data_IF_282380228891
#
_entry.id   IF_282380228891
#
_cell.length_a   1.000
_cell.length_b   1.000
_cell.length_c   1.000
_cell.angle_alpha   90.00
_cell.angle_beta   90.00
_cell.angle_gamma   90.00
#
_symmetry.space_group_name_H-M   'P 1'
#
loop_
_entity.id
_entity.type
_entity.pdbx_description
1 polymer ?
#
# COMPACT_ATOMS: atom_id res chain seq x y z
N UNK A 1 16.99 -8.94 12.42
CA UNK A 1 17.97 -8.93 11.12
C UNK A 1 16.65 -8.95 10.09
N UNK A 2 16.19 -7.69 9.18
CA UNK A 2 15.14 -8.19 8.43
C UNK A 2 15.52 -9.13 7.32
N UNK A 3 14.40 -9.36 7.00
CA UNK A 3 14.72 -10.49 5.70
C UNK A 3 14.31 -9.69 4.28
N UNK A 4 15.04 -10.21 3.75
CA UNK A 4 14.87 -9.05 1.96
C UNK A 4 14.74 -10.10 0.82
N UNK A 5 13.88 -10.39 -0.30
CA UNK A 5 13.61 -10.80 -0.88
C UNK A 5 14.49 -10.08 -2.20
N UNK A 6 15.07 -11.09 -3.05
CA UNK A 6 15.92 -10.47 -4.41
C UNK A 6 15.51 -11.12 -5.59
N UNK A 7 15.35 -11.41 -6.61
CA UNK A 7 15.33 -11.58 -8.06
C UNK A 7 16.14 -11.12 -8.97
N UNK A 8 16.69 -12.45 -9.84
CA UNK A 8 17.77 -12.12 -11.05
C UNK A 8 17.01 -11.69 -12.31
N UNK A 9 17.44 -10.32 -12.76
CA UNK A 9 16.55 -9.97 -14.12
C UNK A 9 16.83 -11.39 -15.31
N UNK A 10 17.88 -11.72 -15.16
CA UNK A 10 18.68 -12.36 -16.44
C UNK A 10 18.17 -13.66 -16.15
N UNK A 11 18.33 -14.66 -14.85
CA UNK A 11 18.48 -16.01 -14.72
C UNK A 11 17.16 -16.08 -14.26
N UNK A 12 16.06 -14.98 -13.67
CA UNK A 12 14.83 -15.22 -13.16
C UNK A 12 14.87 -16.02 -11.71
N UNK A 13 16.40 -16.36 -11.45
CA UNK A 13 16.23 -16.71 -9.48
C UNK A 13 15.70 -15.90 -8.72
N UNK A 14 15.11 -16.46 -7.87
CA UNK A 14 14.49 -15.66 -6.78
C UNK A 14 15.00 -16.54 -4.67
N UNK A 15 15.51 -15.36 -4.19
CA UNK A 15 16.01 -15.97 -2.80
C UNK A 15 15.77 -15.02 -2.17
N UNK A 16 16.04 -15.79 -0.88
CA UNK A 16 15.63 -14.60 0.61
C UNK A 16 16.82 -14.38 1.54
N UNK A 17 17.62 -13.43 1.77
CA UNK A 17 18.53 -13.26 2.81
C UNK A 17 18.38 -12.19 3.78
N UNK A 18 19.00 -12.85 4.74
CA UNK A 18 18.90 -11.79 6.43
C UNK A 18 19.64 -11.00 6.58
N UNK A 19 19.38 -9.83 6.18
CA UNK A 19 20.91 -8.84 6.08
C UNK A 19 20.29 -7.44 6.90
N UNK A 20 21.34 -7.04 7.11
CA UNK A 20 21.11 -6.10 8.87
C UNK A 20 20.68 -4.53 7.29
N UNK A 21 20.36 -3.49 8.24
CA UNK A 21 19.89 -2.79 7.78
C UNK A 21 20.97 -1.69 7.66
N UNK A 22 22.27 -1.87 7.89
CA UNK A 22 23.13 -1.06 8.03
C UNK A 22 24.16 -1.75 6.75
N UNK A 23 23.87 -2.87 6.15
CA UNK A 23 24.34 -2.86 5.25
C UNK A 23 23.75 -3.20 3.55
N UNK A 24 24.72 -2.89 2.69
CA UNK A 24 24.10 -2.64 1.21
C UNK A 24 23.86 -3.59 0.54
N UNK A 25 22.74 -2.94 -0.04
CA UNK A 25 21.74 -4.24 -0.69
C UNK A 25 22.83 -4.82 -1.86
N UNK A 26 22.56 -6.04 -1.91
CA UNK A 26 23.23 -7.32 -3.17
C UNK A 26 22.82 -6.45 -4.54
N UNK A 27 23.81 -5.91 -5.32
CA UNK A 27 23.54 -6.08 -7.01
C UNK A 27 23.14 -7.15 -7.75
N UNK A 28 24.47 -8.10 -7.40
CA UNK A 28 24.96 -9.43 -8.60
C UNK A 28 24.43 -10.21 -7.96
N UNK A 29 23.82 -11.26 -8.76
CA UNK A 29 23.17 -13.24 -8.67
C UNK A 29 24.77 -13.88 -8.60
N UNK A 30 24.74 -14.54 -7.47
CA UNK A 30 25.91 -15.03 -7.46
C UNK A 30 26.40 -16.41 -8.56
N UNK A 31 24.73 -16.46 -8.98
CA UNK A 31 24.57 -17.51 -10.36
C UNK A 31 24.82 -17.62 -11.22
N UNK A 32 24.22 -16.30 -11.86
CA UNK A 32 25.14 -15.51 -13.55
C UNK A 32 25.27 -14.52 -13.61
N UNK A 33 26.01 -13.94 -12.56
CA UNK A 33 26.64 -11.91 -12.43
C UNK A 33 25.50 -11.28 -12.75
N UNK A 34 24.31 -11.95 -12.83
CA UNK A 34 22.69 -10.58 -13.28
C UNK A 34 22.81 -9.50 -12.43
N UNK A 35 22.16 -8.48 -13.12
CA UNK A 35 21.26 -7.63 -12.07
C UNK A 35 20.01 -8.38 -11.06
N UNK A 36 20.27 -7.61 -9.61
CA UNK A 36 19.42 -8.52 -8.40
C UNK A 36 18.23 -7.23 -8.55
N UNK A 37 17.07 -7.34 -8.45
CA UNK A 37 16.27 -6.85 -7.92
C UNK A 37 15.58 -6.97 -6.64
N UNK A 38 15.27 -5.84 -5.81
CA UNK A 38 14.71 -6.50 -4.29
C UNK A 38 13.29 -6.51 -4.75
N UNK A 39 12.70 -7.58 -4.21
CA UNK A 39 11.22 -7.63 -4.03
C UNK A 39 10.52 -6.96 -2.79
N UNK A 40 9.93 -6.06 -3.23
CA UNK A 40 8.86 -5.91 -2.46
C UNK A 40 7.46 -6.18 -1.98
N UNK A 41 7.35 -7.15 -0.94
CA UNK A 41 5.95 -7.63 -1.12
C UNK A 41 4.62 -6.15 -0.90
N UNK A 42 3.53 -6.23 -1.09
CA UNK A 42 2.47 -4.95 -1.15
C UNK A 42 2.33 -5.67 0.83
N UNK A 43 2.41 -4.27 1.97
CA UNK A 43 1.92 -4.52 2.56
C UNK A 43 1.01 -3.67 2.85
N UNK A 44 -0.16 -4.34 3.61
CA UNK A 44 -1.35 -4.01 3.87
C UNK A 44 -1.22 -2.38 4.71
N UNK A 45 -2.10 -1.26 4.14
CA UNK A 45 -2.11 -0.22 4.81
C UNK A 45 -2.77 -0.09 5.52
N UNK A 46 -3.31 0.08 7.09
CA UNK A 46 -4.51 0.41 7.63
C UNK A 46 -4.26 1.86 7.96
N UNK A 47 -5.76 2.42 7.94
CA UNK A 47 -5.89 3.70 8.66
C UNK A 47 -6.79 3.30 9.88
N UNK A 48 -6.13 3.53 11.03
CA UNK A 48 -6.92 3.30 12.07
C UNK A 48 -7.27 4.96 12.65
N UNK A 49 -8.22 5.60 12.31
CA UNK A 49 -8.94 6.83 12.71
C UNK A 49 -10.34 6.82 12.95
N UNK A 50 -10.56 7.70 14.39
CA UNK A 50 -12.27 7.41 14.92
C UNK A 50 -13.16 8.52 13.80
N UNK A 51 -12.32 9.38 13.43
CA UNK A 51 -13.29 10.62 12.40
C UNK A 51 -12.85 10.89 11.45
N UNK A 52 -13.81 11.03 10.23
CA UNK A 52 -13.07 12.18 9.42
C UNK A 52 -13.84 12.85 9.32
N UNK A 53 -13.68 13.92 10.14
CA UNK A 53 -13.95 15.46 10.27
C UNK A 53 -14.15 16.05 8.94
N UNK A 54 -15.59 16.30 8.26
CA UNK A 54 -16.13 17.11 7.45
C UNK A 54 -15.66 18.57 7.75
N UNK A 55 -14.90 19.04 7.58
CA UNK A 55 -14.46 20.85 8.16
C UNK A 55 -14.98 21.16 6.73
N UNK A 56 -15.37 20.78 5.45
CA UNK A 56 -15.92 21.63 4.39
C UNK A 56 -17.00 21.13 3.68
N UNK A 57 -17.70 21.38 4.82
CA UNK A 57 -19.22 21.34 4.19
C UNK A 57 -20.13 22.49 4.38
N UNK A 58 -19.75 23.13 2.75
CA UNK A 58 -20.28 24.49 2.29
C UNK A 58 -21.59 24.15 2.65
N UNK A 59 -22.21 25.18 3.60
CA UNK A 59 -23.44 25.15 3.77
C UNK A 59 -24.41 26.01 2.45
N UNK A 60 -25.55 25.22 1.72
CA UNK A 60 -26.32 25.65 1.16
C UNK A 60 -27.54 25.76 1.80
N UNK A 61 -27.61 27.23 2.00
CA UNK A 61 -29.09 27.27 2.63
C UNK A 61 -29.73 27.22 1.56
N UNK A 62 -30.60 26.42 1.49
CA UNK A 62 -32.04 25.88 0.68
C UNK A 62 -33.59 26.16 1.37
N UNK A 63 -34.18 27.01 1.84
CA UNK A 63 -35.44 26.98 2.41
C UNK A 63 -36.73 25.91 2.19
N UNK A 64 -37.17 26.00 3.03
CA UNK A 64 -38.94 25.61 3.27
C UNK A 64 -39.16 24.57 1.64
N UNK A 65 -39.79 23.42 1.99
CA UNK A 65 -41.49 23.92 2.23
C UNK A 65 -41.67 22.01 2.43
N UNK A 66 -42.29 21.75 3.17
CA UNK A 66 -43.35 20.72 3.73
C UNK A 66 -43.80 20.00 2.81
N UNK A 67 -44.28 19.02 2.44
CA UNK A 67 -45.86 18.06 2.47
C UNK A 67 -45.72 16.19 2.16
N UNK A 68 -46.16 16.04 3.50
CA UNK A 68 -46.99 14.99 3.52
C UNK A 68 -46.89 13.46 2.23
N UNK A 69 -46.34 12.53 3.16
CA UNK A 69 -47.49 10.87 3.50
C UNK A 69 -47.86 10.64 2.41
N UNK A 70 -47.20 9.16 1.39
CA UNK A 70 -47.78 7.80 1.72
C UNK A 70 -47.69 6.77 1.53
N UNK A 71 -48.07 5.55 2.13
CA UNK A 71 -47.38 4.55 1.75
C UNK A 71 -48.67 3.89 0.93
N UNK A 72 -47.71 2.73 -0.12
CA UNK A 72 -48.38 2.05 -0.91
C UNK A 72 -47.44 1.10 -1.54
N UNK A 73 -47.16 -0.04 -1.29
CA UNK A 73 -47.03 -1.50 -2.33
C UNK A 73 -47.24 -2.64 -1.74
#
# INVERSE_FOLDING_TARGET
MPTYAYRCTNCADEFEIHQSFSEDSLKICEGCGGRLRKLFQPSAVMFKGSGFYRTDSRGTTSSSTSSSKKTSR
#
